data_IF_539374391671
#
_entry.id   IF_539374391671
#
_cell.length_a   1.000
_cell.length_b   1.000
_cell.length_c   1.000
_cell.angle_alpha   90.00
_cell.angle_beta   90.00
_cell.angle_gamma   90.00
#
_symmetry.space_group_name_H-M   'P 1'
#
loop_
_entity.id
_entity.type
_entity.pdbx_description
1 polymer ?
#
# COMPACT_ATOMS: atom_id res chain seq x y z
N UNK A 1 14.38 -14.19 -2.05
CA UNK A 1 15.94 -14.15 -1.76
C UNK A 1 16.02 -13.24 -1.50
N UNK A 2 17.26 -12.95 -0.73
CA UNK A 2 17.62 -11.67 0.29
C UNK A 2 18.89 -11.50 -0.90
N UNK A 3 18.36 -9.54 -1.34
CA UNK A 3 18.81 -8.79 -2.15
C UNK A 3 19.87 -7.97 -1.26
N UNK A 4 20.80 -8.45 -1.29
CA UNK A 4 22.16 -7.37 -0.34
C UNK A 4 22.53 -6.06 -1.40
N UNK A 5 22.29 -4.71 -0.79
CA UNK A 5 23.51 -3.85 -1.55
C UNK A 5 24.01 -3.35 -0.83
N UNK A 6 25.17 -3.33 -2.25
CA UNK A 6 26.27 -2.57 -1.54
C UNK A 6 26.27 -0.87 -1.18
N UNK A 7 26.57 -0.83 0.06
CA UNK A 7 26.68 0.77 0.32
C UNK A 7 28.02 1.75 0.53
N UNK A 8 28.06 3.05 0.41
CA UNK A 8 29.11 3.42 0.19
C UNK A 8 28.97 4.39 0.96
N UNK A 9 30.03 4.64 1.83
CA UNK A 9 30.16 6.19 2.65
C UNK A 9 29.66 7.45 1.72
N UNK A 10 29.54 8.27 2.08
CA UNK A 10 29.63 9.68 0.80
C UNK A 10 29.47 10.92 2.04
N UNK A 11 29.71 12.01 1.48
CA UNK A 11 29.70 13.46 2.27
C UNK A 11 28.60 14.10 1.40
N UNK A 12 27.52 14.87 2.59
CA UNK A 12 26.00 15.34 1.66
C UNK A 12 26.36 16.26 2.69
N UNK A 13 26.64 17.80 1.79
CA UNK A 13 26.50 18.71 2.64
C UNK A 13 27.99 18.95 3.67
N UNK A 14 27.57 19.61 5.01
CA UNK A 14 28.12 19.67 6.03
C UNK A 14 28.20 18.14 6.87
N UNK A 15 27.55 17.16 6.29
CA UNK A 15 26.93 15.61 7.17
C UNK A 15 27.74 14.87 6.15
N UNK A 16 27.96 13.14 6.55
CA UNK A 16 28.45 12.06 6.26
C UNK A 16 27.43 10.95 6.15
N UNK A 17 27.16 10.42 4.97
CA UNK A 17 26.29 9.13 5.43
C UNK A 17 26.33 8.45 4.36
N UNK A 18 25.61 7.53 3.88
CA UNK A 18 25.50 6.23 3.35
C UNK A 18 24.57 6.50 1.38
N UNK A 19 25.32 6.19 0.69
CA UNK A 19 24.45 6.20 -0.49
C UNK A 19 24.03 4.56 -0.63
N UNK A 20 22.76 4.77 -1.21
CA UNK A 20 22.14 3.77 -1.58
C UNK A 20 22.31 3.91 -3.12
N UNK A 21 22.35 2.21 -3.65
CA UNK A 21 22.55 2.22 -5.12
C UNK A 21 21.57 2.69 -5.91
N UNK A 22 21.71 3.23 -7.30
CA UNK A 22 20.31 3.51 -8.32
C UNK A 22 18.92 2.02 -8.81
N UNK A 23 19.81 0.78 -8.28
CA UNK A 23 19.26 -0.68 -8.52
C UNK A 23 18.37 -0.76 -7.29
N UNK A 24 18.65 -0.26 -6.30
CA UNK A 24 17.52 -0.16 -4.91
C UNK A 24 16.07 0.41 -5.05
N UNK A 25 16.66 1.74 -5.49
CA UNK A 25 15.48 2.81 -6.00
C UNK A 25 14.71 2.15 -6.98
N UNK A 26 15.22 1.53 -8.17
CA UNK A 26 14.34 0.94 -9.31
C UNK A 26 13.31 -0.49 -8.92
N UNK A 27 14.02 -0.99 -7.85
CA UNK A 27 13.75 -2.29 -7.63
C UNK A 27 12.38 -1.46 -6.49
N UNK A 28 12.77 -0.72 -5.39
CA UNK A 28 12.09 -0.45 -4.32
C UNK A 28 11.59 1.62 -4.43
N UNK A 29 10.55 1.92 -5.85
CA UNK A 29 10.38 3.08 -5.72
C UNK A 29 10.27 4.42 -4.85
N UNK A 30 9.34 3.23 -3.82
CA UNK A 30 8.84 3.60 -2.60
C UNK A 30 9.40 4.29 -1.51
N UNK A 31 10.57 4.05 -2.17
CA UNK A 31 11.71 4.71 -0.78
C UNK A 31 12.29 5.85 -1.35
N UNK A 32 12.15 6.29 -2.32
CA UNK A 32 12.78 7.36 -3.17
C UNK A 32 11.83 8.29 -3.09
N UNK A 33 12.91 9.13 -1.72
CA UNK A 33 12.91 10.53 -0.81
C UNK A 33 11.68 10.02 0.38
N UNK A 34 11.84 9.11 0.59
CA UNK A 34 11.44 8.78 1.90
C UNK A 34 12.56 8.69 3.17
N UNK A 35 11.54 9.19 4.28
CA UNK A 35 11.94 9.88 5.83
C UNK A 35 12.79 8.31 6.68
N UNK A 36 13.64 8.37 7.28
CA UNK A 36 14.02 7.10 7.67
C UNK A 36 14.36 7.39 9.34
N UNK A 37 14.80 6.21 10.24
CA UNK A 37 15.55 6.01 11.49
C UNK A 37 16.64 5.28 11.52
N UNK A 38 18.05 5.10 12.08
CA UNK A 38 18.89 4.20 11.75
C UNK A 38 19.01 4.37 13.74
N UNK A 39 18.81 2.46 14.04
CA UNK A 39 19.18 2.08 15.27
C UNK A 39 20.11 1.43 15.05
N UNK A 40 21.02 1.34 16.03
CA UNK A 40 22.51 0.62 16.38
C UNK A 40 22.03 -0.81 17.68
N UNK A 41 22.38 -1.74 16.33
CA UNK A 41 22.42 -2.97 17.54
C UNK A 41 23.17 -3.33 17.95
N UNK A 42 24.25 -3.22 17.23
CA UNK A 42 25.76 -3.83 17.53
C UNK A 42 27.30 -2.88 17.21
N UNK A 43 28.22 -2.97 17.42
CA UNK A 43 29.43 -1.72 17.01
C UNK A 43 29.50 -1.72 15.24
N UNK A 44 28.90 -3.04 14.52
CA UNK A 44 29.27 -3.38 13.68
C UNK A 44 27.50 -3.20 12.55
N UNK A 45 27.04 -3.41 13.57
CA UNK A 45 25.54 -3.44 12.97
C UNK A 45 24.60 -2.34 13.31
N UNK A 46 23.70 -1.87 12.22
CA UNK A 46 22.30 -0.96 12.20
C UNK A 46 21.50 -1.21 11.36
N UNK A 47 20.24 -0.89 12.07
CA UNK A 47 19.17 -1.56 11.30
C UNK A 47 18.49 -0.38 11.04
N UNK A 48 18.12 -0.44 9.27
CA UNK A 48 17.68 1.16 9.26
C UNK A 48 16.28 0.99 8.28
N UNK A 49 15.30 1.62 9.36
CA UNK A 49 14.23 1.69 8.75
C UNK A 49 13.37 2.77 8.11
N UNK A 50 13.06 2.91 6.95
CA UNK A 50 12.62 3.42 5.85
C UNK A 50 10.99 3.75 5.99
N UNK A 51 10.64 4.55 6.50
CA UNK A 51 9.09 4.95 5.88
C UNK A 51 8.51 5.69 4.42
N UNK A 52 7.56 4.43 3.71
CA UNK A 52 7.76 5.38 2.66
C UNK A 52 6.96 6.53 2.76
N UNK A 53 7.06 7.64 1.87
CA UNK A 53 5.85 8.85 1.82
C UNK A 53 4.83 7.71 0.88
N UNK A 54 3.61 7.44 1.52
CA UNK A 54 2.52 7.08 0.34
C UNK A 54 2.43 8.21 -0.40
N UNK A 55 2.39 7.94 -1.68
CA UNK A 55 1.79 8.49 -2.52
C UNK A 55 0.14 8.72 -2.02
N UNK A 56 -0.38 9.33 -0.92
CA UNK A 56 -1.40 9.43 -0.56
C UNK A 56 -2.74 9.94 -1.74
N UNK A 57 -2.33 10.67 -2.89
CA UNK A 57 -2.87 11.18 -4.03
C UNK A 57 -3.39 10.01 -4.75
N UNK A 58 -2.81 8.92 -5.00
CA UNK A 58 -3.77 7.44 -5.49
C UNK A 58 -4.97 6.83 -4.47
N UNK A 59 -4.23 6.67 -3.62
CA UNK A 59 -5.05 5.79 -2.37
C UNK A 59 -6.55 6.60 -2.07
N UNK A 60 -5.97 8.06 -1.57
CA UNK A 60 -6.68 9.21 -1.67
C UNK A 60 -7.96 9.24 -2.37
N UNK A 61 -7.70 9.57 -3.62
CA UNK A 61 -8.62 9.13 -5.00
C UNK A 61 -9.77 8.04 -4.62
N UNK A 62 -8.99 7.19 -4.79
CA UNK A 62 -9.68 5.80 -4.85
C UNK A 62 -10.60 5.90 -3.45
N UNK A 63 -10.22 6.41 -2.40
CA UNK A 63 -11.24 6.46 -1.35
C UNK A 63 -12.08 7.22 -0.97
N UNK A 64 -12.11 8.37 -1.86
CA UNK A 64 -12.62 9.55 -1.87
C UNK A 64 -14.03 8.78 -2.84
N UNK A 65 -13.87 8.07 -3.95
CA UNK A 65 -14.65 7.92 -4.84
C UNK A 65 -15.38 6.70 -4.34
N UNK A 66 -14.83 5.84 -3.32
CA UNK A 66 -15.53 4.69 -2.95
C UNK A 66 -16.62 5.21 -1.84
N UNK A 67 -15.89 6.42 -0.76
CA UNK A 67 -17.25 7.39 -0.60
C UNK A 67 -18.12 7.88 -1.04
N UNK A 68 -17.43 8.46 -2.14
CA UNK A 68 -19.25 9.18 -2.79
C UNK A 68 -19.83 8.31 -3.13
N UNK A 69 -19.48 6.56 -4.20
CA UNK A 69 -20.35 5.41 -4.10
C UNK A 69 -21.41 5.03 -2.87
N UNK A 70 -20.25 5.27 -1.90
CA UNK A 70 -21.40 4.77 -0.65
C UNK A 70 -22.60 5.66 0.00
N UNK A 71 -22.08 7.03 -0.10
CA UNK A 71 -23.02 8.00 -0.12
C UNK A 71 -24.24 7.99 -0.39
N UNK A 72 -24.02 7.85 -2.40
CA UNK A 72 -24.79 7.40 -3.44
C UNK A 72 -25.69 6.52 -3.21
N UNK A 73 -25.48 5.15 -2.99
CA UNK A 73 -26.13 4.46 -2.50
C UNK A 73 -26.84 3.90 -1.72
N UNK A 74 -26.42 4.75 -0.80
CA UNK A 74 -27.27 4.93 0.77
C UNK A 74 -28.26 6.02 0.29
N UNK A 75 -27.84 6.67 -0.02
CA UNK A 75 -28.82 7.76 -0.61
C UNK A 75 -30.21 7.43 -2.03
N UNK A 76 -30.16 6.61 -2.28
CA UNK A 76 -30.79 5.93 -3.57
C UNK A 76 -31.70 4.48 -2.38
N UNK A 77 -30.88 3.99 -1.84
CA UNK A 77 -31.56 3.30 -0.59
C UNK A 77 -32.46 3.85 0.08
N UNK A 78 -32.43 5.13 0.74
CA UNK A 78 -33.70 5.76 1.52
C UNK A 78 -34.61 6.16 0.70
N UNK A 79 -34.38 7.15 -0.54
CA UNK A 79 -35.44 7.09 -2.03
C UNK A 79 -36.08 6.07 -2.02
N UNK A 80 -35.67 4.84 -2.38
CA UNK A 80 -36.39 4.08 -3.52
C UNK A 80 -36.97 2.97 -2.46
N UNK A 81 -38.20 2.72 -1.97
CA UNK A 81 -38.94 1.65 -0.97
C UNK A 81 -39.27 0.56 -1.95
N UNK A 82 -38.64 0.22 -2.93
CA UNK A 82 -38.54 -1.20 -3.54
C UNK A 82 -37.82 -1.89 -3.15
N UNK A 83 -36.58 -1.24 -2.47
CA UNK A 83 -35.35 -2.31 -2.01
C UNK A 83 -35.91 -3.52 -1.03
N UNK A 84 -35.28 -4.59 -1.34
CA UNK A 84 -35.91 -6.25 -1.17
C UNK A 84 -34.23 -6.59 -0.36
N UNK A 85 -34.89 -7.07 1.17
CA UNK A 85 -33.38 -7.12 2.24
C UNK A 85 -32.85 -8.81 1.30
N UNK A 86 -31.77 -8.32 1.03
CA UNK A 86 -30.72 -9.14 0.92
C UNK A 86 -30.43 -10.64 1.71
N UNK A 87 -31.36 -11.54 1.17
CA UNK A 87 -31.49 -13.07 1.64
C UNK A 87 -30.59 -14.20 1.55
N UNK A 88 -30.06 -15.20 2.03
CA UNK A 88 -28.91 -16.06 2.42
C UNK A 88 -29.03 -16.67 1.20
N UNK A 89 -30.59 -16.95 0.98
CA UNK A 89 -30.44 -17.52 -0.33
C UNK A 89 -29.79 -17.12 -1.76
N UNK A 90 -29.75 -15.68 -2.22
CA UNK A 90 -29.12 -14.52 -2.89
C UNK A 90 -27.82 -14.96 -2.68
N UNK A 91 -27.50 -14.72 -1.48
CA UNK A 91 -26.27 -14.86 -1.44
C UNK A 91 -25.41 -16.56 -1.58
N UNK A 92 -25.95 -17.14 -1.63
CA UNK A 92 -25.23 -18.77 -2.06
C UNK A 92 -25.47 -19.18 -2.69
N UNK A 93 -26.72 -18.55 -3.86
CA UNK A 93 -26.14 -17.95 -5.38
C UNK A 93 -25.10 -17.18 -6.22
N UNK A 94 -25.17 -16.33 -5.29
CA UNK A 94 -23.81 -15.46 -5.45
C UNK A 94 -22.43 -16.11 -5.38
N UNK A 95 -22.38 -16.83 -4.14
CA UNK A 95 -21.18 -17.91 -4.14
C UNK A 95 -20.86 -19.18 -5.13
N UNK A 96 -22.08 -19.36 -5.55
CA UNK A 96 -21.39 -20.54 -6.71
C UNK A 96 -21.55 -19.71 -7.48
N UNK A 97 -21.62 -18.89 -8.34
CA UNK A 97 -21.46 -18.21 -9.56
C UNK A 97 -20.06 -17.94 -9.38
N UNK A 98 -19.42 -17.66 -8.67
CA UNK A 98 -18.13 -17.05 -8.28
C UNK A 98 -17.13 -18.47 -7.93
N UNK A 99 -18.07 -19.70 -7.72
CA UNK A 99 -16.94 -21.11 -7.40
C UNK A 99 -16.09 -21.30 -8.15
N UNK A 100 -14.71 -21.59 -7.81
CA UNK A 100 -14.02 -22.05 -8.72
C UNK A 100 -13.25 -21.34 -9.72
N UNK A 101 -13.07 -19.65 -9.45
CA UNK A 101 -12.57 -18.91 -9.60
C UNK A 101 -11.50 -18.57 -9.00
N UNK A 102 -10.17 -18.84 -9.12
CA UNK A 102 -8.75 -18.14 -8.68
C UNK A 102 -8.42 -17.00 -9.07
N UNK A 103 -8.05 -16.16 -7.78
CA UNK A 103 -7.70 -15.00 -7.67
C UNK A 103 -6.47 -15.30 -7.99
N UNK A 104 -5.67 -14.08 -8.99
CA UNK A 104 -4.10 -14.30 -8.50
C UNK A 104 -3.65 -13.84 -7.55
N UNK A 105 -3.08 -14.50 -6.78
CA UNK A 105 -1.97 -13.79 -5.49
C UNK A 105 -0.99 -13.05 -6.13
N UNK A 106 -1.66 -10.93 -5.75
CA UNK A 106 -0.42 -10.44 -6.00
C UNK A 106 0.48 -9.96 -5.00
#
# INVERSE_FOLDING_TARGET
MSNSYNIRSTKIGNSSGFRLPADFYREHPQFANADGWIEVLSPDTAIVRIIPQLNDDEDAEDSLLMRLFLDFATTEALKNNTLQPYTTEMSEAAHQLIEGVQLDDE
#
